data_IF_685780695961
#
_entry.id   IF_685780695961
#
_cell.length_a   1.000
_cell.length_b   1.000
_cell.length_c   1.000
_cell.angle_alpha   90.00
_cell.angle_beta   90.00
_cell.angle_gamma   90.00
#
_symmetry.space_group_name_H-M   'P 1'
#
loop_
_entity.id
_entity.type
_entity.pdbx_description
1 polymer ?
#
# COMPACT_ATOMS: atom_id res chain seq x y z
N UNK A 1 -20.24 -1.49 13.44
CA UNK A 1 -19.67 -1.02 12.91
C UNK A 1 -18.77 -0.61 11.49
N UNK A 2 -19.58 0.26 11.20
CA UNK A 2 -19.29 0.61 9.54
C UNK A 2 -17.17 0.34 8.89
N UNK A 3 -17.38 -0.62 7.99
CA UNK A 3 -15.85 -0.60 7.47
C UNK A 3 -15.96 0.49 6.43
N UNK A 4 -14.89 1.65 6.26
CA UNK A 4 -15.04 2.22 4.88
C UNK A 4 -13.88 1.50 3.97
N UNK A 5 -14.22 0.52 3.21
CA UNK A 5 -14.20 0.10 1.64
C UNK A 5 -13.45 0.73 0.65
N UNK A 6 -13.77 2.72 1.16
CA UNK A 6 -13.32 3.51 -0.15
C UNK A 6 -13.21 4.45 0.81
N UNK A 7 -11.28 5.29 0.35
CA UNK A 7 -10.34 4.53 -0.41
C UNK A 7 -10.14 3.17 0.53
N UNK A 8 -9.43 2.32 -0.18
CA UNK A 8 -8.48 1.29 0.56
C UNK A 8 -7.16 1.57 1.05
N UNK A 9 -7.19 1.01 2.34
CA UNK A 9 -5.51 1.12 2.71
C UNK A 9 -4.85 0.27 2.58
N UNK A 10 -3.46 0.18 1.30
CA UNK A 10 -2.63 -0.39 1.32
C UNK A 10 -1.51 -0.48 2.24
N UNK A 11 -1.37 -1.32 3.15
CA UNK A 11 -0.14 -1.47 3.66
C UNK A 11 1.20 -1.88 3.51
N UNK A 12 2.27 -1.39 3.20
CA UNK A 12 3.60 -2.53 2.64
C UNK A 12 4.65 -2.26 3.98
N UNK A 13 4.74 -3.36 3.73
CA UNK A 13 6.41 -3.28 4.84
C UNK A 13 7.68 -3.33 3.93
N UNK A 14 8.44 -2.09 3.72
CA UNK A 14 9.63 -2.03 3.09
C UNK A 14 11.33 -2.34 4.07
N UNK A 15 12.48 -2.50 3.37
CA UNK A 15 13.62 -2.85 3.81
C UNK A 15 14.11 -1.16 4.53
N UNK A 16 14.63 -0.81 5.22
CA UNK A 16 15.02 0.61 5.46
C UNK A 16 16.33 1.06 4.65
N UNK A 17 16.65 0.46 4.01
CA UNK A 17 17.72 0.76 2.33
C UNK A 17 16.84 1.58 1.83
N UNK A 18 15.57 1.17 1.77
CA UNK A 18 14.64 1.94 0.81
C UNK A 18 14.13 3.56 1.50
N UNK A 19 14.45 3.64 2.43
CA UNK A 19 14.17 4.94 3.30
C UNK A 19 14.80 5.91 2.66
N UNK A 20 13.94 7.11 2.51
CA UNK A 20 14.12 8.08 1.64
C UNK A 20 14.44 8.33 -0.03
N UNK A 21 13.77 6.60 -0.54
CA UNK A 21 13.22 6.71 -2.28
C UNK A 21 11.91 6.54 -1.88
N UNK A 22 11.12 6.47 -1.49
CA UNK A 22 9.75 6.36 -1.34
C UNK A 22 9.33 7.91 -0.71
N UNK A 23 8.56 8.83 -1.62
CA UNK A 23 7.69 9.92 -0.85
C UNK A 23 6.49 9.71 -0.98
N UNK A 24 6.08 10.71 -0.16
CA UNK A 24 4.15 10.91 0.36
C UNK A 24 3.97 11.95 -0.89
N UNK A 25 2.78 10.88 -2.09
CA UNK A 25 2.44 11.27 -3.39
C UNK A 25 2.69 10.95 -4.59
N UNK A 26 3.92 9.46 -4.17
CA UNK A 26 4.78 8.91 -5.11
C UNK A 26 3.45 8.07 -5.62
N UNK A 27 3.46 7.54 -6.89
CA UNK A 27 2.29 6.36 -7.13
C UNK A 27 3.26 5.44 -7.02
N UNK A 28 2.37 4.46 -7.02
CA UNK A 28 2.82 2.75 -6.81
C UNK A 28 1.96 2.07 -7.49
N UNK A 29 2.00 1.17 -8.46
CA UNK A 29 0.85 -0.40 -8.84
C UNK A 29 0.74 -1.03 -7.79
N UNK A 30 -0.29 -1.25 -7.56
CA UNK A 30 -1.04 -2.52 -6.28
C UNK A 30 -1.48 -3.80 -7.58
N UNK A 31 -0.71 -4.62 -7.60
CA UNK A 31 -1.37 -6.32 -7.98
C UNK A 31 -2.09 -6.87 -6.73
N UNK A 32 -3.55 -7.36 -6.88
CA UNK A 32 -4.02 -7.99 -5.69
C UNK A 32 -3.80 -9.42 -6.35
N UNK A 33 -3.35 -10.29 -5.21
CA UNK A 33 -3.91 -11.75 -5.63
C UNK A 33 -4.42 -12.60 -5.78
N UNK A 34 -4.84 -13.72 -6.44
CA UNK A 34 -5.84 -14.87 -7.33
C UNK A 34 -6.76 -14.41 -5.81
N UNK A 35 -7.48 -14.51 -5.99
CA UNK A 35 -8.72 -14.45 -7.04
C UNK A 35 -8.80 -13.19 -8.09
N UNK A 36 -8.72 -11.82 -7.44
CA UNK A 36 -8.78 -10.76 -8.28
C UNK A 36 -7.56 -10.65 -9.21
N UNK A 37 -8.41 -10.13 -10.72
CA UNK A 37 -6.89 -10.21 -11.67
C UNK A 37 -7.45 -8.54 -12.03
N UNK A 38 -6.11 -7.96 -11.42
CA UNK A 38 -5.79 -6.66 -11.97
C UNK A 38 -5.03 -5.71 -10.81
N UNK A 39 -4.39 -4.36 -11.98
CA UNK A 39 -3.59 -3.54 -11.60
C UNK A 39 -4.24 -2.37 -11.17
N UNK A 40 -3.85 -1.82 -10.16
CA UNK A 40 -4.43 -0.52 -9.47
C UNK A 40 -3.06 0.12 -9.40
N UNK A 41 -3.45 1.41 -9.41
CA UNK A 41 -2.99 2.61 -9.25
C UNK A 41 -3.51 3.09 -7.74
N UNK A 42 -2.24 3.46 -6.90
CA UNK A 42 -2.35 3.16 -5.61
C UNK A 42 -1.58 4.88 -5.05
N UNK A 43 -1.92 5.92 -4.21
CA UNK A 43 -0.85 6.91 -4.25
C UNK A 43 -0.66 6.60 -2.83
N UNK A 44 1.20 6.89 -2.27
CA UNK A 44 1.61 6.75 -0.68
C UNK A 44 0.57 8.18 -0.14
N UNK A 45 0.10 7.75 1.15
CA UNK A 45 -0.10 8.55 1.56
C UNK A 45 0.99 8.78 3.04
N UNK A 46 1.19 7.80 3.21
CA UNK A 46 2.04 7.92 4.89
C UNK A 46 3.17 7.14 4.21
N UNK A 47 4.42 7.87 4.79
CA UNK A 47 6.06 6.76 5.22
C UNK A 47 6.08 7.13 6.57
N UNK A 48 6.15 6.22 7.18
CA UNK A 48 6.50 6.04 8.66
C UNK A 48 7.68 6.49 8.28
N UNK A 49 8.14 7.37 9.65
CA UNK A 49 9.35 8.19 9.81
C UNK A 49 10.29 7.20 10.55
N UNK A 50 9.44 5.68 11.24
CA UNK A 50 9.96 5.54 12.14
C UNK A 50 10.64 4.03 12.03
N UNK A 51 11.80 3.78 11.84
CA UNK A 51 12.06 2.23 11.22
C UNK A 51 11.77 1.08 12.67
N UNK A 52 11.56 0.35 12.05
CA UNK A 52 11.43 -1.29 13.58
C UNK A 52 13.21 -1.57 13.51
N UNK A 53 13.63 -0.86 14.71
CA UNK A 53 15.66 -1.14 14.49
C UNK A 53 15.54 -2.78 14.49
N UNK A 54 14.30 -3.89 14.79
CA UNK A 54 14.59 -5.33 15.15
C UNK A 54 15.00 -5.69 13.56
N UNK A 55 13.61 -6.13 12.90
CA UNK A 55 13.70 -5.88 11.81
C UNK A 55 14.48 -5.00 10.56
N UNK A 56 14.79 -3.91 10.65
CA UNK A 56 15.42 -3.46 9.36
C UNK A 56 14.58 -2.66 8.74
N UNK A 57 12.97 -2.34 8.70
CA UNK A 57 12.03 -2.14 8.67
C UNK A 57 11.37 -1.14 8.11
N UNK A 58 10.71 -0.31 7.16
CA UNK A 58 9.62 0.96 7.69
C UNK A 58 8.09 0.68 6.93
N UNK A 59 7.02 1.22 7.45
CA UNK A 59 5.73 0.94 6.74
C UNK A 59 5.54 2.33 5.97
N UNK A 60 5.10 1.77 4.94
CA UNK A 60 4.18 2.78 3.76
C UNK A 60 2.82 2.24 3.84
N UNK A 61 2.03 3.75 3.82
CA UNK A 61 0.60 3.48 3.34
C UNK A 61 0.39 4.19 2.33
N UNK A 62 -0.29 3.25 1.27
CA UNK A 62 -1.03 3.69 0.34
C UNK A 62 -2.30 3.63 0.01
N UNK A 63 -3.12 5.08 -0.91
CA UNK A 63 -4.77 5.16 -0.48
C UNK A 63 -4.86 4.38 -1.88
N UNK A 64 -5.71 3.42 -1.83
CA UNK A 64 -6.05 2.74 -3.13
C UNK A 64 -7.47 3.38 -3.37
N UNK A 65 -8.04 3.60 -4.81
CA UNK A 65 -9.08 4.27 -5.36
C UNK A 65 -10.18 3.09 -5.33
N UNK A 66 -10.93 2.65 -4.51
CA UNK A 66 -11.98 1.32 -4.85
C UNK A 66 -13.92 1.99 -5.00
N UNK A 67 -14.18 2.81 -5.66
CA UNK A 67 -15.10 3.62 -5.83
C UNK A 67 -16.15 2.87 -5.79
N UNK A 68 -16.28 1.58 -6.63
CA UNK A 68 -17.10 0.29 -7.15
C UNK A 68 -17.09 -0.89 -5.81
N UNK A 69 -16.16 -0.70 -4.91
CA UNK A 69 -16.12 -1.62 -4.00
C UNK A 69 -15.69 -3.06 -4.28
N UNK A 70 -15.48 -2.99 -5.64
CA UNK A 70 -15.04 -4.28 -6.24
C UNK A 70 -13.87 -5.36 -5.93
N UNK A 71 -12.97 -4.54 -4.87
CA UNK A 71 -11.95 -4.82 -4.07
C UNK A 71 -12.11 -5.15 -2.87
N UNK A 72 -12.32 -6.25 -2.35
CA UNK A 72 -12.30 -6.74 -0.75
C UNK A 72 -10.78 -6.66 -0.45
N UNK A 73 -11.55 -5.87 1.13
CA UNK A 73 -10.42 -5.95 2.09
C UNK A 73 -9.56 -6.63 2.65
N UNK A 74 -8.41 -6.72 2.96
CA UNK A 74 -7.76 -7.65 3.52
C UNK A 74 -7.28 -9.36 2.73
N UNK A 75 -7.41 -8.53 1.22
CA UNK A 75 -6.89 -9.47 0.29
C UNK A 75 -4.79 -8.86 0.28
N UNK A 76 -4.07 -9.78 0.49
CA UNK A 76 -2.82 -9.82 -0.25
C UNK A 76 -3.10 -9.25 -1.36
N UNK A 77 -1.85 -8.22 -1.75
CA UNK A 77 -1.20 -7.55 -3.02
C UNK A 77 0.38 -7.24 -2.98
N UNK A 78 0.67 -7.39 -4.12
CA UNK A 78 1.90 -6.62 -4.65
C UNK A 78 1.69 -5.44 -4.72
N UNK A 79 3.18 -4.84 -4.35
CA UNK A 79 3.51 -2.97 -4.70
C UNK A 79 4.51 -3.37 -5.52
N UNK A 80 4.43 -2.32 -6.78
CA UNK A 80 5.64 -2.05 -7.51
C UNK A 80 5.87 -0.42 -7.24
N UNK A 81 6.72 0.23 -6.79
CA UNK A 81 6.99 1.36 -6.53
C UNK A 81 7.99 1.74 -8.45
N UNK A 82 7.44 2.67 -8.81
CA UNK A 82 8.38 3.11 -9.97
C UNK A 82 8.81 4.61 -9.46
#
# INVERSE_FOLDING_TARGET
KLAQTHPLRVEVILPVALYGSIRKGARAQVVAEAPLKGTYQATVRIVDKVVDSASGTFGVRLDLPNPKGDIPAGVKCRVTFK
#
